data_IF_203922408788
#
_entry.id   IF_203922408788
#
_cell.length_a   1.000
_cell.length_b   1.000
_cell.length_c   1.000
_cell.angle_alpha   90.00
_cell.angle_beta   90.00
_cell.angle_gamma   90.00
#
_symmetry.space_group_name_H-M   'P 1'
#
loop_
_entity.id
_entity.type
_entity.pdbx_description
1 polymer ?
#
# COMPACT_ATOMS: atom_id res chain seq x y z
N UNK A 1 -36.33 -32.04 16.29
CA UNK A 1 -35.16 -32.98 17.40
C UNK A 1 -33.84 -32.48 16.32
N UNK A 2 -32.97 -31.21 16.98
CA UNK A 2 -31.75 -31.18 16.40
C UNK A 2 -31.00 -32.64 16.26
N UNK A 3 -30.03 -33.15 15.20
CA UNK A 3 -29.15 -34.19 15.59
C UNK A 3 -27.87 -33.06 15.48
N UNK A 4 -26.85 -33.49 16.43
CA UNK A 4 -25.62 -32.88 16.00
C UNK A 4 -24.48 -33.62 15.45
N UNK A 5 -23.77 -33.54 14.07
CA UNK A 5 -23.06 -34.54 13.95
C UNK A 5 -21.69 -33.75 14.02
N UNK A 6 -20.57 -34.06 13.74
CA UNK A 6 -19.14 -34.12 13.68
C UNK A 6 -18.73 -35.01 11.78
N UNK A 7 -18.74 -33.97 11.26
CA UNK A 7 -18.41 -34.65 9.83
C UNK A 7 -16.28 -34.99 9.67
N UNK A 8 -16.61 -35.69 9.60
CA UNK A 8 -14.23 -36.27 9.97
C UNK A 8 -14.10 -36.62 8.14
N UNK A 9 -12.79 -36.16 8.27
CA UNK A 9 -11.61 -36.47 7.09
C UNK A 9 -11.45 -37.70 6.83
N UNK A 10 -10.65 -38.09 6.18
CA UNK A 10 -9.93 -39.30 5.72
C UNK A 10 -8.94 -39.80 6.76
N UNK A 11 -8.51 -39.03 7.76
CA UNK A 11 -7.67 -39.28 8.93
C UNK A 11 -8.28 -39.43 10.13
N UNK A 12 -9.65 -39.26 9.95
CA UNK A 12 -10.64 -39.36 11.30
C UNK A 12 -10.66 -37.80 12.23
N UNK A 13 -10.23 -36.65 11.22
CA UNK A 13 -10.36 -35.66 11.92
C UNK A 13 -11.48 -34.38 11.61
N UNK A 14 -12.16 -34.12 13.05
CA UNK A 14 -13.20 -33.13 12.35
C UNK A 14 -12.71 -31.67 11.80
N UNK A 15 -13.41 -31.43 10.62
CA UNK A 15 -13.13 -30.29 10.31
C UNK A 15 -14.65 -29.24 10.26
N UNK A 16 -15.69 -30.02 10.58
CA UNK A 16 -16.62 -29.31 10.72
C UNK A 16 -17.87 -30.34 11.48
N UNK A 17 -18.75 -29.16 12.36
CA UNK A 17 -19.68 -29.46 13.22
C UNK A 17 -21.17 -29.11 13.34
N UNK A 18 -22.20 -29.66 12.76
CA UNK A 18 -23.52 -29.23 11.75
C UNK A 18 -24.71 -29.57 12.80
N UNK A 19 -25.60 -28.73 12.88
CA UNK A 19 -26.96 -29.14 13.62
C UNK A 19 -28.11 -29.92 12.01
N UNK A 20 -28.39 -31.06 12.00
CA UNK A 20 -29.70 -31.67 10.96
C UNK A 20 -30.65 -31.48 11.75
N UNK A 21 -31.87 -31.37 10.88
CA UNK A 21 -33.04 -31.80 11.42
C UNK A 21 -33.39 -32.92 11.03
N UNK A 22 -32.41 -34.11 10.61
CA UNK A 22 -32.93 -35.27 10.65
C UNK A 22 -31.64 -36.41 10.35
N UNK A 23 -32.03 -37.32 10.89
CA UNK A 23 -30.88 -38.68 11.08
C UNK A 23 -30.15 -38.88 10.11
N UNK A 24 -28.95 -39.00 9.75
CA UNK A 24 -28.29 -39.36 8.63
C UNK A 24 -27.30 -40.19 8.95
N UNK A 25 -27.47 -41.31 8.07
CA UNK A 25 -26.14 -42.34 8.12
C UNK A 25 -25.54 -42.76 7.27
N UNK A 26 -24.20 -41.84 7.20
CA UNK A 26 -22.98 -41.62 6.61
C UNK A 26 -21.50 -41.94 7.62
N UNK A 27 -20.77 -42.83 6.99
CA UNK A 27 -19.56 -43.21 7.25
C UNK A 27 -18.58 -42.04 8.00
N UNK A 28 -18.69 -40.85 7.34
CA UNK A 28 -17.92 -39.35 8.10
C UNK A 28 -18.45 -38.22 8.52
N UNK A 29 -20.19 -39.15 9.51
CA UNK A 29 -20.78 -38.85 9.89
C UNK A 29 -20.99 -38.93 11.18
N UNK A 30 -20.38 -38.69 11.66
CA UNK A 30 -20.37 -39.12 13.79
C UNK A 30 -21.24 -38.64 14.22
N UNK A 31 -22.57 -38.73 14.68
CA UNK A 31 -23.27 -38.70 15.65
C UNK A 31 -23.12 -37.86 16.87
N UNK A 32 -23.22 -36.84 17.39
CA UNK A 32 -22.44 -36.41 19.07
C UNK A 32 -23.80 -35.77 19.91
N UNK A 33 -23.36 -36.92 20.75
CA UNK A 33 -23.92 -36.92 22.08
C UNK A 33 -24.55 -35.56 22.72
N UNK A 34 -24.87 -35.04 23.79
CA UNK A 34 -25.17 -34.10 24.59
C UNK A 34 -23.72 -33.54 25.30
N UNK A 35 -23.37 -34.50 25.74
CA UNK A 35 -21.63 -34.45 26.31
C UNK A 35 -20.77 -34.25 25.31
N UNK A 36 -20.97 -34.42 24.10
CA UNK A 36 -19.54 -34.22 23.52
C UNK A 36 -19.05 -32.88 23.11
N UNK A 37 -18.13 -31.91 23.71
CA UNK A 37 -17.75 -31.46 22.73
C UNK A 37 -16.48 -30.87 21.80
N UNK A 38 -16.88 -31.65 21.00
CA UNK A 38 -16.13 -31.72 19.51
C UNK A 38 -15.86 -30.45 19.16
N UNK A 39 -14.62 -30.07 18.75
CA UNK A 39 -13.90 -28.94 17.87
C UNK A 39 -13.69 -29.26 16.39
N UNK A 40 -13.85 -28.28 15.45
CA UNK A 40 -12.60 -29.21 14.15
C UNK A 40 -11.31 -29.10 14.97
N UNK A 41 -10.76 -29.80 14.29
CA UNK A 41 -9.50 -30.42 14.56
C UNK A 41 -9.01 -31.60 15.62
N UNK A 42 -10.06 -32.01 16.48
CA UNK A 42 -10.40 -32.90 16.91
C UNK A 42 -10.31 -34.63 16.55
N UNK A 43 -9.44 -35.58 16.87
CA UNK A 43 -9.49 -36.63 15.95
C UNK A 43 -10.53 -37.83 16.64
N UNK A 44 -11.16 -38.30 15.58
CA UNK A 44 -12.11 -39.55 16.39
C UNK A 44 -11.35 -40.86 15.87
N UNK A 45 -10.99 -41.68 16.81
CA UNK A 45 -10.48 -42.90 16.56
C UNK A 45 -10.84 -44.21 17.45
N UNK A 46 -11.71 -45.02 17.19
CA UNK A 46 -12.16 -46.37 18.13
C UNK A 46 -13.48 -45.81 18.67
N UNK A 47 -14.28 -44.89 18.37
CA UNK A 47 -15.60 -44.58 19.40
C UNK A 47 -14.61 -43.42 20.47
N UNK A 48 -13.99 -42.75 20.17
CA UNK A 48 -13.25 -41.79 21.11
C UNK A 48 -12.86 -40.16 20.47
N UNK A 49 -13.24 -39.49 20.88
CA UNK A 49 -12.83 -38.58 20.24
C UNK A 49 -11.46 -38.18 21.30
N UNK A 50 -10.22 -37.23 20.44
CA UNK A 50 -9.14 -36.80 21.17
C UNK A 50 -8.83 -35.32 20.73
N UNK A 51 -8.71 -34.72 21.65
CA UNK A 51 -8.84 -33.19 21.50
C UNK A 51 -7.55 -32.90 20.43
N UNK A 52 -7.55 -31.99 19.70
CA UNK A 52 -6.65 -31.52 18.74
C UNK A 52 -5.60 -30.28 19.96
N UNK A 53 -4.55 -30.75 19.51
CA UNK A 53 -3.57 -29.91 20.20
C UNK A 53 -3.73 -28.47 19.92
N UNK A 54 -3.80 -27.57 20.56
CA UNK A 54 -4.08 -25.91 20.41
C UNK A 54 -3.11 -25.66 19.52
N UNK A 55 -3.44 -24.92 18.25
CA UNK A 55 -2.89 -24.21 17.12
C UNK A 55 -2.13 -23.00 17.90
N UNK A 56 -0.75 -22.58 17.67
CA UNK A 56 0.03 -22.23 18.42
C UNK A 56 -0.44 -20.74 17.15
N UNK A 57 -0.73 -19.22 18.16
CA UNK A 57 -1.17 -18.08 17.21
C UNK A 57 0.15 -17.85 16.16
N UNK A 58 -0.58 -18.08 14.25
CA UNK A 58 0.57 -17.68 13.56
C UNK A 58 1.56 -16.50 14.33
N UNK A 59 2.78 -16.98 13.96
CA UNK A 59 4.14 -15.61 14.33
C UNK A 59 3.59 -14.38 13.55
N UNK A 60 3.68 -13.21 13.96
CA UNK A 60 3.03 -12.35 13.50
C UNK A 60 4.52 -11.77 12.58
N UNK A 61 3.78 -11.00 11.25
CA UNK A 61 5.38 -11.00 10.33
C UNK A 61 5.79 -9.92 10.49
N UNK A 62 7.36 -10.06 10.69
CA UNK A 62 8.72 -9.22 11.72
C UNK A 62 8.37 -8.12 10.54
N UNK A 63 8.30 -7.42 9.79
CA UNK A 63 7.69 -6.40 8.92
C UNK A 63 7.80 -5.13 9.78
N UNK A 64 7.91 -3.94 9.34
CA UNK A 64 7.79 -2.58 9.54
C UNK A 64 6.19 -2.40 9.60
N UNK A 65 5.62 -1.89 10.74
CA UNK A 65 4.13 -2.02 11.06
C UNK A 65 3.54 -0.89 10.02
N UNK A 66 2.28 -1.00 9.25
CA UNK A 66 1.43 -0.02 8.53
C UNK A 66 1.75 1.52 9.25
N UNK A 67 1.54 1.62 10.27
CA UNK A 67 2.02 2.71 10.65
C UNK A 67 3.53 3.50 10.41
N UNK A 68 4.91 2.66 10.85
CA UNK A 68 6.31 3.15 10.36
C UNK A 68 6.06 3.17 8.73
N UNK A 69 5.50 2.33 7.87
CA UNK A 69 4.91 2.94 6.64
C UNK A 69 4.62 4.10 6.08
N UNK A 70 3.87 4.36 6.84
CA UNK A 70 2.71 5.91 7.02
C UNK A 70 3.77 7.17 6.77
N UNK A 71 4.70 6.22 8.16
CA UNK A 71 5.39 7.74 8.79
C UNK A 71 6.86 8.11 7.71
N UNK A 72 7.24 7.25 7.17
CA UNK A 72 8.76 6.86 6.25
C UNK A 72 7.14 7.53 4.98
N UNK A 73 6.21 7.44 4.26
CA UNK A 73 5.87 8.37 2.92
C UNK A 73 5.34 9.56 3.13
N UNK A 74 5.41 9.99 4.34
CA UNK A 74 4.78 11.27 5.13
C UNK A 74 6.46 12.22 4.57
N UNK A 75 7.56 11.29 5.43
CA UNK A 75 8.72 12.37 5.28
C UNK A 75 9.31 12.17 3.93
N UNK A 76 9.40 11.52 3.20
CA UNK A 76 9.32 11.28 1.92
C UNK A 76 8.69 12.46 0.90
N UNK A 77 7.35 12.59 0.66
CA UNK A 77 6.35 13.41 0.44
C UNK A 77 6.84 14.84 0.91
N UNK A 78 7.44 14.98 2.05
CA UNK A 78 7.59 16.42 2.43
C UNK A 78 9.12 17.14 1.58
N UNK A 79 9.94 15.84 1.84
CA UNK A 79 11.28 16.08 0.79
C UNK A 79 11.01 16.08 -0.36
N UNK A 80 10.12 15.19 -1.17
CA UNK A 80 9.77 15.93 -3.04
C UNK A 80 9.31 17.31 -3.06
N UNK A 81 8.29 17.50 -2.18
CA UNK A 81 7.94 18.97 -2.14
C UNK A 81 8.73 20.19 -2.00
N UNK A 82 9.66 19.88 -1.02
CA UNK A 82 10.96 20.93 -0.60
C UNK A 82 11.47 20.78 -2.01
N UNK A 83 12.09 19.81 -2.33
CA UNK A 83 12.77 19.87 -3.78
C UNK A 83 12.29 20.14 -5.14
N UNK A 84 10.80 19.73 -4.93
CA UNK A 84 10.44 20.51 -6.45
C UNK A 84 10.16 21.93 -6.57
N UNK A 85 10.11 22.49 -5.20
CA UNK A 85 9.75 24.09 -4.53
C UNK A 85 11.61 24.72 -5.31
N UNK A 86 12.45 24.13 -4.80
CA UNK A 86 13.95 24.73 -5.22
C UNK A 86 14.15 24.27 -6.66
N UNK A 87 13.25 23.57 -7.31
CA UNK A 87 13.88 23.33 -8.71
C UNK A 87 12.95 24.66 -9.22
N UNK A 88 11.81 24.85 -8.91
CA UNK A 88 10.75 25.79 -9.45
C UNK A 88 10.98 26.95 -9.44
N UNK A 89 11.92 27.47 -8.18
CA UNK A 89 12.56 29.19 -7.73
C UNK A 89 13.90 28.68 -8.75
N UNK A 90 14.64 27.66 -8.78
CA UNK A 90 15.63 27.72 -9.51
C UNK A 90 15.39 28.23 -10.90
N UNK A 91 14.17 27.81 -11.73
CA UNK A 91 14.02 27.55 -13.12
C UNK A 91 13.44 28.83 -13.83
N UNK A 92 12.51 29.44 -12.35
CA UNK A 92 12.64 30.77 -12.97
C UNK A 92 13.98 32.06 -12.66
N UNK A 93 14.50 31.97 -11.81
CA UNK A 93 15.95 32.60 -11.79
C UNK A 93 16.56 32.50 -13.18
N UNK A 94 16.87 31.41 -13.33
CA UNK A 94 17.59 30.97 -14.69
C UNK A 94 16.58 31.73 -15.88
N UNK A 95 15.69 31.64 -16.07
CA UNK A 95 14.72 32.69 -16.90
C UNK A 95 14.92 34.20 -17.13
N UNK A 96 14.38 34.57 -15.55
CA UNK A 96 14.89 35.75 -15.57
C UNK A 96 16.56 36.41 -15.99
N UNK A 97 17.27 35.19 -16.09
CA UNK A 97 19.09 35.59 -16.05
C UNK A 97 18.93 35.94 -18.01
N UNK A 98 18.60 34.53 -18.44
CA UNK A 98 18.23 34.53 -19.70
C UNK A 98 18.33 35.77 -20.21
N UNK A 99 16.34 36.18 -19.85
CA UNK A 99 15.79 37.55 -20.38
C UNK A 99 17.21 38.81 -19.98
N UNK A 100 17.48 38.71 -19.14
CA UNK A 100 18.46 39.70 -18.73
C UNK A 100 19.51 40.17 -19.90
N UNK A 101 20.50 38.94 -20.38
CA UNK A 101 21.69 38.85 -20.88
C UNK A 101 20.69 38.88 -22.68
N UNK A 102 20.02 38.82 -22.82
CA UNK A 102 18.90 38.93 -24.03
C UNK A 102 19.17 40.15 -24.47
N UNK A 103 18.45 40.91 -23.31
CA UNK A 103 17.93 42.19 -23.24
C UNK A 103 19.50 43.03 -23.39
N UNK A 104 20.48 42.68 -22.59
CA UNK A 104 21.88 43.77 -22.47
C UNK A 104 22.42 43.16 -23.98
N UNK A 105 22.48 41.89 -24.53
CA UNK A 105 22.90 41.95 -25.82
C UNK A 105 22.46 42.67 -26.97
N UNK A 106 21.19 42.68 -27.11
CA UNK A 106 20.03 43.86 -28.26
C UNK A 106 20.68 45.40 -27.60
N UNK A 107 20.64 45.88 -26.02
CA UNK A 107 21.01 46.98 -26.38
C UNK A 107 22.57 47.17 -27.18
N UNK A 108 23.40 46.23 -26.45
CA UNK A 108 25.07 46.33 -27.00
C UNK A 108 25.36 46.78 -28.59
N UNK A 109 24.01 46.04 -29.24
CA UNK A 109 23.52 45.58 -30.63
C UNK A 109 23.56 47.13 -31.24
N UNK A 110 22.47 47.76 -30.08
CA UNK A 110 22.14 48.95 -30.43
C UNK A 110 22.95 50.17 -30.38
N UNK A 111 23.75 50.14 -29.72
CA UNK A 111 25.34 51.08 -29.08
C UNK A 111 25.96 51.26 -30.42
N UNK A 112 26.54 49.90 -31.06
CA UNK A 112 27.04 49.18 -32.23
C UNK A 112 26.85 49.99 -33.21
N UNK A 113 25.40 49.87 -33.16
CA UNK A 113 24.68 50.48 -34.69
C UNK A 113 24.65 52.17 -34.86
N UNK A 114 24.02 52.97 -33.47
CA UNK A 114 24.63 54.49 -33.34
C UNK A 114 26.01 54.74 -33.21
N UNK A 115 26.91 54.11 -33.44
CA UNK A 115 28.42 54.02 -33.37
C UNK A 115 28.69 54.10 -34.71
N UNK A 116 28.18 53.01 -35.65
CA UNK A 116 28.66 53.34 -36.71
C UNK A 116 27.26 54.16 -38.05
N UNK A 117 26.76 54.40 -37.66
CA UNK A 117 25.86 54.83 -38.06
C UNK A 117 25.18 56.37 -37.37
N UNK A 118 26.17 57.00 -37.11
CA UNK A 118 25.29 58.61 -36.16
C UNK A 118 24.28 58.94 -36.88
N UNK A 119 23.36 59.57 -35.51
CA UNK A 119 21.98 60.40 -36.38
C UNK A 119 22.32 62.01 -37.53
N UNK A 120 22.44 61.90 -38.32
CA UNK A 120 22.61 63.45 -39.08
C UNK A 120 21.87 63.85 -38.19
N UNK A 121 22.51 64.96 -37.55
CA UNK A 121 21.88 66.43 -37.09
C UNK A 121 20.81 66.42 -38.05
N UNK A 122 19.69 66.54 -37.65
CA UNK A 122 18.26 67.22 -38.15
C UNK A 122 18.90 68.63 -38.66
N UNK A 123 18.68 69.04 -39.46
CA UNK A 123 19.03 70.37 -40.31
C UNK A 123 18.51 71.42 -39.36
N UNK A 124 19.54 72.31 -38.72
CA UNK A 124 19.21 73.61 -38.82
C UNK A 124 18.93 74.53 -39.78
N UNK A 125 17.57 75.06 -39.88
CA UNK A 125 17.19 76.26 -40.21
C UNK A 125 16.29 76.83 -39.21
#
# INVERSE_FOLDING_TARGET
>A
MDYRYAQIDAKGRAFNVSFLSGEIDAPDMILLGPEDDVKPGDIYEDGVWTPAPPVEPPEQPSGPTMREQIEQLQAENLNLMLALTEVYEQAEADKAALQQESLQTMLAMTELYEMINPPTPEGGE
#
